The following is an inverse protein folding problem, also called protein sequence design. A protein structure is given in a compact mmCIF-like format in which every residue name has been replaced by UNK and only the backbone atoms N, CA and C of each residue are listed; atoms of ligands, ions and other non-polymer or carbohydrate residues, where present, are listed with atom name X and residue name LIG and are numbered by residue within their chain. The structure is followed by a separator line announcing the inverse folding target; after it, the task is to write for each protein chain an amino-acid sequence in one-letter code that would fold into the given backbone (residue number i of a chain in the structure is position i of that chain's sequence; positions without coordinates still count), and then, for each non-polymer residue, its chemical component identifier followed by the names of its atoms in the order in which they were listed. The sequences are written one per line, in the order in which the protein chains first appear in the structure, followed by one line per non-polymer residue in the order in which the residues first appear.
data_IF_102005782331
#
_entry.id   IF_102005782331
#
_cell.length_a   1.000
_cell.length_b   1.000
_cell.length_c   1.000
_cell.angle_alpha   90.00
_cell.angle_beta   90.00
_cell.angle_gamma   90.00
#
_symmetry.space_group_name_H-M   'P 1'
#
loop_
_entity.id
_entity.type
_entity.pdbx_description
1 polymer ?
#
# COMPACT_ATOMS: atom_id res chain seq x y z
N UNK A 1 81.44 -24.63 -33.62
CA UNK A 1 80.27 -24.98 -34.47
C UNK A 1 79.55 -25.46 -33.74
N UNK A 2 79.67 -26.37 -33.13
CA UNK A 2 78.74 -27.82 -32.62
C UNK A 2 78.10 -26.38 -31.31
N UNK A 3 78.54 -25.86 -30.45
CA UNK A 3 77.86 -25.18 -29.49
C UNK A 3 77.21 -24.06 -30.26
N UNK A 4 77.29 -23.20 -31.26
CA UNK A 4 76.53 -22.80 -31.93
C UNK A 4 75.21 -23.17 -32.53
N UNK A 5 75.33 -24.46 -32.78
CA UNK A 5 73.93 -25.05 -33.39
C UNK A 5 72.87 -25.61 -32.14
N UNK A 6 74.04 -25.82 -31.48
CA UNK A 6 72.73 -25.92 -29.99
C UNK A 6 72.33 -25.01 -29.67
N UNK A 7 72.75 -23.99 -29.30
CA UNK A 7 71.86 -22.39 -28.96
C UNK A 7 70.76 -22.21 -29.55
N UNK A 8 71.26 -22.16 -31.19
CA UNK A 8 70.00 -21.83 -32.15
C UNK A 8 68.80 -22.48 -31.90
N UNK A 9 68.99 -23.90 -31.89
CA UNK A 9 68.44 -24.73 -31.19
C UNK A 9 67.30 -24.64 -30.26
N UNK A 10 68.27 -24.41 -29.01
CA UNK A 10 67.15 -24.49 -27.82
C UNK A 10 66.65 -22.63 -27.84
N UNK A 11 67.27 -21.38 -27.94
CA UNK A 11 66.35 -20.05 -28.42
C UNK A 11 65.44 -20.82 -29.55
N UNK A 12 65.18 -21.51 -30.40
CA UNK A 12 64.04 -21.57 -31.34
C UNK A 12 62.54 -22.25 -30.54
N UNK A 13 63.37 -23.08 -29.62
CA UNK A 13 62.02 -24.42 -28.51
C UNK A 13 61.60 -23.27 -27.82
N UNK A 14 62.51 -22.23 -27.23
CA UNK A 14 61.91 -21.40 -26.14
C UNK A 14 61.12 -20.54 -26.93
N UNK A 15 61.13 -19.93 -27.77
CA UNK A 15 60.48 -19.07 -28.72
C UNK A 15 58.89 -19.49 -28.98
N UNK A 16 58.89 -21.05 -29.65
CA UNK A 16 57.81 -21.61 -30.03
C UNK A 16 57.14 -21.90 -28.47
N UNK A 17 57.72 -22.14 -27.51
CA UNK A 17 57.21 -22.45 -26.30
C UNK A 17 56.36 -21.34 -25.19
N UNK A 18 56.97 -20.36 -25.73
CA UNK A 18 56.70 -19.20 -25.22
C UNK A 18 55.14 -18.50 -26.33
N UNK A 19 55.14 -18.72 -27.56
CA UNK A 19 54.11 -18.43 -28.30
C UNK A 19 53.04 -19.50 -27.94
N UNK A 20 53.76 -20.82 -27.81
CA UNK A 20 52.20 -21.48 -27.80
C UNK A 20 51.66 -21.38 -26.09
N UNK A 21 52.53 -20.85 -24.93
CA UNK A 21 51.71 -20.60 -24.48
C UNK A 21 50.80 -19.45 -24.27
N UNK A 22 51.43 -18.44 -24.57
CA UNK A 22 50.93 -17.27 -24.98
C UNK A 22 49.62 -17.12 -25.65
N UNK A 23 49.61 -18.17 -26.58
CA UNK A 23 48.35 -18.13 -27.72
C UNK A 23 47.11 -18.61 -26.66
N UNK A 24 47.49 -19.94 -25.52
CA UNK A 24 46.73 -20.64 -24.41
C UNK A 24 46.13 -19.64 -23.40
N UNK A 25 46.90 -18.83 -23.57
CA UNK A 25 46.57 -17.47 -22.23
C UNK A 25 45.66 -16.55 -22.66
N UNK A 26 45.68 -16.33 -24.08
CA UNK A 26 44.37 -15.32 -24.57
C UNK A 26 43.30 -16.34 -25.11
N UNK A 27 43.29 -17.46 -25.58
CA UNK A 27 42.09 -17.95 -25.73
C UNK A 27 41.34 -18.51 -23.95
N UNK A 28 42.38 -18.97 -22.89
CA UNK A 28 41.71 -19.07 -21.80
C UNK A 28 41.10 -18.21 -21.36
N UNK A 29 41.62 -16.72 -21.35
CA UNK A 29 41.44 -15.28 -21.04
C UNK A 29 40.23 -14.98 -21.40
N UNK A 30 39.95 -15.33 -23.26
CA UNK A 30 38.59 -15.25 -23.50
C UNK A 30 37.24 -15.71 -23.32
N UNK A 31 37.80 -17.06 -22.92
CA UNK A 31 36.85 -17.82 -21.98
C UNK A 31 36.12 -17.46 -20.95
N UNK A 32 37.30 -17.03 -20.02
CA UNK A 32 37.02 -16.71 -18.37
C UNK A 32 35.92 -15.41 -18.58
N UNK A 33 36.27 -14.61 -20.23
CA UNK A 33 35.75 -12.95 -20.29
C UNK A 33 34.28 -13.35 -20.46
N UNK A 34 33.86 -13.76 -21.58
CA UNK A 34 32.64 -14.79 -21.92
C UNK A 34 31.86 -15.03 -20.67
N UNK A 35 32.39 -15.89 -19.59
CA UNK A 35 31.78 -16.24 -18.59
C UNK A 35 31.85 -15.26 -17.53
N UNK A 36 32.46 -14.37 -17.42
CA UNK A 36 32.44 -12.77 -17.04
C UNK A 36 30.99 -12.06 -17.52
N UNK A 37 30.90 -12.14 -18.65
CA UNK A 37 29.90 -11.25 -19.57
C UNK A 37 28.42 -11.96 -19.33
N UNK A 38 28.54 -13.12 -19.48
CA UNK A 38 27.14 -13.80 -18.63
C UNK A 38 26.66 -13.84 -17.51
N UNK A 39 27.53 -13.66 -16.50
CA UNK A 39 27.41 -13.54 -15.14
C UNK A 39 26.44 -12.24 -14.49
N UNK A 40 27.22 -11.24 -15.20
CA UNK A 40 26.99 -9.77 -15.26
C UNK A 40 26.08 -9.51 -16.12
N UNK A 41 25.78 -10.30 -17.25
CA UNK A 41 24.16 -10.00 -17.88
C UNK A 41 22.46 -10.48 -16.82
N UNK A 42 23.14 -11.98 -16.25
CA UNK A 42 22.30 -12.58 -15.32
C UNK A 42 21.93 -11.23 -13.86
N UNK A 43 22.95 -10.76 -13.50
CA UNK A 43 23.61 -9.76 -12.36
C UNK A 43 22.76 -8.68 -12.90
N UNK A 44 22.66 -7.92 -14.10
CA UNK A 44 22.08 -7.10 -14.31
C UNK A 44 20.31 -6.99 -14.45
N UNK A 45 19.69 -8.24 -14.71
CA UNK A 45 18.60 -8.43 -15.27
C UNK A 45 17.92 -8.52 -14.05
N UNK A 46 19.36 -9.32 -12.88
CA UNK A 46 17.94 -9.24 -11.68
C UNK A 46 17.90 -8.05 -10.57
N UNK A 47 18.92 -7.06 -10.99
CA UNK A 47 18.35 -5.73 -10.16
C UNK A 47 17.44 -5.24 -10.86
N UNK A 48 17.22 -4.98 -12.04
CA UNK A 48 16.05 -4.41 -13.09
C UNK A 48 14.90 -5.48 -12.60
N UNK A 49 14.62 -6.16 -12.04
CA UNK A 49 13.40 -6.64 -11.16
C UNK A 49 13.09 -6.50 -10.04
N UNK A 50 14.54 -6.07 -9.40
CA UNK A 50 14.15 -6.07 -7.84
C UNK A 50 13.60 -4.24 -8.12
N UNK A 51 14.82 -3.17 -8.62
CA UNK A 51 14.13 -2.23 -8.77
C UNK A 51 12.46 -2.01 -9.27
N UNK A 52 12.41 -2.59 -10.22
CA UNK A 52 10.55 -2.72 -10.56
C UNK A 52 9.82 -3.44 -9.56
N UNK A 53 9.79 -3.78 -8.77
CA UNK A 53 9.41 -4.57 -8.00
C UNK A 53 9.51 -3.82 -6.38
N UNK A 54 10.63 -2.77 -5.58
CA UNK A 54 10.71 -2.28 -5.17
C UNK A 54 9.76 -1.25 -5.10
N UNK A 55 9.36 -0.41 -6.14
CA UNK A 55 8.95 0.86 -6.05
C UNK A 55 7.82 0.29 -6.46
N UNK A 56 6.91 -0.88 -6.99
CA UNK A 56 5.77 -1.19 -6.69
C UNK A 56 5.61 -1.39 -4.89
N UNK A 57 6.23 -2.36 -4.41
CA UNK A 57 6.09 -2.44 -2.74
C UNK A 57 5.75 -0.80 -2.25
N UNK A 58 6.65 0.05 -1.87
CA UNK A 58 6.66 0.98 -1.84
C UNK A 58 5.26 2.47 -2.25
N UNK A 59 4.89 1.95 -3.17
CA UNK A 59 3.74 2.59 -3.46
C UNK A 59 2.89 1.86 -2.67
N UNK A 60 2.54 0.60 -3.35
CA UNK A 60 1.71 -0.51 -2.19
C UNK A 60 1.47 -0.04 -0.58
N UNK A 61 2.49 0.42 0.07
CA UNK A 61 2.52 0.45 1.35
C UNK A 61 2.09 1.83 1.57
N UNK A 62 2.70 2.86 0.77
CA UNK A 62 1.80 3.92 0.75
C UNK A 62 -0.25 4.04 0.68
N UNK A 63 -0.74 3.33 -0.48
CA UNK A 63 -1.80 2.79 -0.53
C UNK A 63 -2.54 2.21 0.55
N UNK A 64 -2.07 1.29 1.13
CA UNK A 64 -2.78 0.74 2.21
C UNK A 64 -2.59 1.71 3.63
N UNK A 65 -1.38 2.58 3.66
CA UNK A 65 -1.80 3.47 5.05
C UNK A 65 -2.82 4.48 4.61
N UNK A 66 -3.16 4.85 3.24
CA UNK A 66 -4.37 5.82 2.90
C UNK A 66 -5.80 5.14 3.09
N UNK A 67 -5.55 3.76 2.85
CA UNK A 67 -6.98 2.91 2.91
C UNK A 67 -7.15 2.75 4.57
N UNK A 68 -6.11 2.20 5.04
CA UNK A 68 -6.49 2.43 6.41
C UNK A 68 -6.57 3.61 7.26
N UNK A 69 -6.37 4.71 7.13
CA UNK A 69 -6.65 6.12 7.72
C UNK A 69 -8.24 6.50 6.66
N UNK A 70 -8.67 5.82 5.61
CA UNK A 70 -9.74 6.00 5.17
C UNK A 70 -11.18 5.41 5.80
N UNK A 71 -10.95 3.74 6.50
CA UNK A 71 -11.33 2.73 7.26
C UNK A 71 -11.69 3.70 8.45
N UNK A 72 -10.51 3.76 9.05
CA UNK A 72 -10.36 4.59 10.35
C UNK A 72 -11.38 5.55 10.70
N UNK A 73 -11.27 6.77 9.66
CA UNK A 73 -12.49 8.06 9.49
C UNK A 73 -13.29 7.38 9.43
N UNK A 74 -13.92 6.21 8.92
CA UNK A 74 -15.17 5.84 8.39
C UNK A 74 -15.65 5.18 9.55
N UNK A 75 -15.08 4.48 9.99
CA UNK A 75 -15.26 3.47 11.66
C UNK A 75 -15.52 4.64 12.58
N UNK A 76 -15.14 5.28 12.67
CA UNK A 76 -15.28 6.79 13.81
C UNK A 76 -16.08 7.63 13.47
N UNK A 77 -16.73 8.00 11.91
CA UNK A 77 -17.95 8.52 11.93
C UNK A 77 -19.37 7.67 11.83
N UNK A 78 -19.16 6.08 11.83
CA UNK A 78 -20.26 5.38 11.88
C UNK A 78 -20.05 5.21 13.15
N UNK A 79 -19.30 5.24 14.53
CA UNK A 79 -19.58 4.93 15.30
C UNK A 79 -20.52 6.23 16.27
N UNK A 80 -19.83 7.45 16.17
CA UNK A 80 -20.38 8.79 15.85
C UNK A 80 -21.60 9.06 15.63
N UNK A 81 -22.02 8.09 14.37
CA UNK A 81 -23.93 7.72 14.10
C UNK A 81 -24.50 6.87 14.83
N UNK A 82 -23.75 5.87 15.36
CA UNK A 82 -24.57 4.92 16.04
C UNK A 82 -24.85 5.42 17.52
N UNK A 83 -23.62 6.44 18.23
CA UNK A 83 -23.57 6.94 19.18
C UNK A 83 -24.85 7.97 19.46
N UNK A 84 -25.21 8.51 17.97
CA UNK A 84 -26.45 9.74 18.04
C UNK A 84 -27.19 8.94 17.63
N UNK A 85 -27.61 8.15 18.40
CA UNK A 85 -29.19 7.51 17.64
C UNK A 85 -30.13 8.36 17.31
N UNK A 86 -30.30 8.43 15.73
CA UNK A 86 -30.65 9.44 14.81
C UNK A 86 -32.38 9.84 15.52
N UNK A 87 -32.54 8.70 15.91
CA UNK A 87 -34.31 9.13 16.80
C UNK A 87 -33.79 9.85 17.59
N UNK A 88 -33.15 9.78 18.84
CA UNK A 88 -33.20 10.85 20.35
C UNK A 88 -33.25 12.03 19.92
N UNK A 89 -32.27 12.49 18.69
CA UNK A 89 -32.36 13.98 18.83
C UNK A 89 -33.15 14.27 17.87
N UNK A 90 -34.32 13.80 17.11
CA UNK A 90 -35.79 14.26 16.83
C UNK A 90 -36.65 14.28 17.53
N UNK A 91 -36.48 13.22 19.13
CA UNK A 91 -37.60 13.20 19.92
C UNK A 91 -37.45 13.76 20.74
N UNK A 92 -36.30 14.54 20.80
CA UNK A 92 -36.03 15.91 22.12
C UNK A 92 -36.15 17.25 21.31
N UNK A 93 -36.07 17.32 20.15
CA UNK A 93 -36.57 18.59 19.32
C UNK A 93 -38.20 18.51 18.97
N UNK A 94 -39.02 17.48 19.15
CA UNK A 94 -40.23 17.00 18.89
C UNK A 94 -41.22 17.58 20.29
N UNK A 95 -40.43 16.76 21.60
CA UNK A 95 -40.55 17.25 22.81
C UNK A 95 -40.51 18.88 23.12
N UNK A 96 -39.51 19.43 22.83
CA UNK A 96 -39.35 20.74 22.66
C UNK A 96 -40.72 21.95 21.96
N UNK A 97 -40.61 21.76 20.86
CA UNK A 97 -41.87 21.95 20.21
C UNK A 97 -43.12 21.42 20.47
N UNK A 98 -43.16 20.40 21.23
CA UNK A 98 -44.66 20.52 21.73
C UNK A 98 -44.96 21.25 23.04
N UNK A 99 -43.51 21.65 24.07
CA UNK A 99 -43.67 22.01 24.89
C UNK A 99 -44.15 23.84 24.67
N UNK A 100 -43.62 24.00 23.57
CA UNK A 100 -44.17 25.29 23.04
C UNK A 100 -45.84 25.34 22.41
N UNK A 101 -46.48 23.98 22.64
CA UNK A 101 -47.49 24.40 22.15
C UNK A 101 -47.80 23.87 20.41
N UNK A 102 -46.91 23.29 20.17
CA UNK A 102 -46.71 23.03 18.75
C UNK A 102 -48.02 21.87 18.58
N UNK A 103 -48.69 21.92 17.85
CA UNK A 103 -49.90 20.19 17.37
C UNK A 103 -49.53 19.48 16.80
N UNK A 104 -49.47 17.94 17.09
CA UNK A 104 -48.95 16.69 16.73
C UNK A 104 -48.86 17.03 15.04
N UNK A 105 -49.55 17.40 14.18
CA UNK A 105 -49.52 17.93 12.75
C UNK A 105 -48.55 18.28 12.24
N UNK A 106 -47.90 19.44 13.09
CA UNK A 106 -46.77 20.36 12.85
C UNK A 106 -45.29 19.62 13.11
N UNK A 107 -45.28 18.25 14.39
CA UNK A 107 -44.16 17.58 14.30
C UNK A 107 -44.20 16.73 13.23
N UNK A 108 -45.20 15.96 12.69
CA UNK A 108 -44.94 15.25 11.57
C UNK A 108 -44.02 16.21 10.05
N UNK A 109 -44.53 17.55 9.92
CA UNK A 109 -44.30 18.46 8.81
C UNK A 109 -42.45 19.08 9.15
N UNK A 110 -42.46 18.93 10.47
CA UNK A 110 -41.00 19.88 11.34
C UNK A 110 -39.73 18.73 11.38
N UNK A 111 -40.54 17.97 11.85
CA UNK A 111 -39.64 16.80 12.53
C UNK A 111 -39.35 15.71 11.98
N UNK A 112 -40.17 15.38 10.72
CA UNK A 112 -40.40 14.27 9.95
C UNK A 112 -41.03 12.65 11.09
N UNK A 113 -41.48 12.76 11.90
CA UNK A 113 -42.21 11.84 12.55
C UNK A 113 -43.28 10.94 11.82
N UNK A 114 -43.26 9.80 11.90
CA UNK A 114 -44.83 9.51 11.66
C UNK A 114 -45.72 9.67 12.62
N UNK A 115 -47.11 9.75 11.73
CA UNK A 115 -48.50 9.88 12.92
C UNK A 115 -48.65 9.48 14.30
N UNK A 116 -48.07 8.07 14.06
CA UNK A 116 -48.07 7.37 15.40
C UNK A 116 -47.33 7.97 16.48
N UNK A 117 -45.73 8.37 16.38
CA UNK A 117 -44.80 8.48 17.05
C UNK A 117 -45.42 10.21 17.29
N UNK A 118 -45.75 11.05 16.54
CA UNK A 118 -46.24 12.60 16.92
C UNK A 118 -47.25 12.23 18.04
N UNK A 119 -47.96 11.30 17.52
CA UNK A 119 -49.02 11.21 18.72
C UNK A 119 -48.82 10.67 20.49
N UNK A 120 -47.94 9.68 20.02
CA UNK A 120 -46.70 8.94 21.45
C UNK A 120 -46.13 10.08 21.77
N UNK A 121 -44.93 11.12 21.60
CA UNK A 121 -44.67 12.32 22.02
C UNK A 121 -45.82 13.14 22.79
N UNK A 122 -46.76 13.48 22.20
CA UNK A 122 -47.83 14.15 22.85
C UNK A 122 -48.30 13.83 23.83
N UNK A 123 -48.65 12.54 24.08
CA UNK A 123 -49.15 11.97 24.98
C UNK A 123 -48.24 11.78 26.06
N UNK A 124 -46.86 11.41 25.74
CA UNK A 124 -45.94 11.47 26.42
C UNK A 124 -45.73 12.81 27.64
N UNK A 125 -45.08 13.55 26.59
CA UNK A 125 -45.54 14.82 27.22
C UNK A 125 -46.47 15.67 28.09
N UNK A 126 -47.91 15.36 27.86
CA UNK A 126 -49.35 15.51 28.66
C UNK A 126 -48.78 15.00 30.07
N UNK A 127 -48.68 13.84 29.87
CA UNK A 127 -47.94 12.99 30.95
C UNK A 127 -46.96 13.15 31.93
N UNK A 128 -46.14 14.49 31.93
CA UNK A 128 -44.90 14.55 32.75
C UNK A 128 -43.60 13.64 32.70
N UNK A 129 -44.23 12.62 31.75
CA UNK A 129 -42.99 11.56 31.39
C UNK A 129 -41.45 11.31 30.97
N UNK A 130 -41.54 12.98 29.95
CA UNK A 130 -39.87 13.28 29.00
C UNK A 130 -39.52 13.72 30.11
N UNK A 131 -38.96 14.13 31.27
CA UNK A 131 -37.86 15.43 31.71
C UNK A 131 -36.45 13.97 30.80
N UNK A 132 -35.59 14.49 30.20
CA UNK A 132 -34.33 14.47 29.49
C UNK A 132 -32.91 14.56 30.70
N UNK A 133 -32.18 14.08 31.13
CA UNK A 133 -31.65 14.03 32.10
C UNK A 133 -30.41 14.99 31.63
#
# INVERSE_FOLDING_TARGET
MLTTMSLTLVLVLLAGLSLGLGVMQIASMRKISQLHQALTDVSSRQESLLHANSGAIIKLGGSLQALEQRVTLTARRQQELENKDAGSLTYDQASKLIQMGAAPEDLVKTCGLSQAEAKLVSLMAARGVGKPA
#
